data_IF_763347660367
#
_entry.id   IF_763347660367
#
_cell.length_a   1.000
_cell.length_b   1.000
_cell.length_c   1.000
_cell.angle_alpha   90.00
_cell.angle_beta   90.00
_cell.angle_gamma   90.00
#
_symmetry.space_group_name_H-M   'P 1'
#
loop_
_entity.id
_entity.type
_entity.pdbx_description
1 polymer ?
#
# COMPACT_ATOMS: atom_id res chain seq x y z
N UNK A 1 0.29 -20.61 17.04
CA UNK A 1 0.85 -20.94 16.17
C UNK A 1 2.91 -20.97 17.13
N UNK A 2 3.25 -21.90 16.47
CA UNK A 2 4.47 -21.72 16.72
C UNK A 2 5.68 -21.02 17.04
N UNK A 3 6.37 -21.09 18.20
CA UNK A 3 7.57 -19.64 17.88
C UNK A 3 8.11 -19.42 16.76
N UNK A 4 8.35 -21.00 16.35
CA UNK A 4 9.59 -20.92 14.88
C UNK A 4 8.81 -20.66 13.60
N UNK A 5 7.24 -21.42 13.69
CA UNK A 5 6.88 -20.90 12.73
C UNK A 5 6.00 -18.95 12.61
N UNK A 6 6.12 -18.54 13.88
CA UNK A 6 5.96 -16.93 13.94
C UNK A 6 6.95 -16.31 13.86
N UNK A 7 8.50 -16.77 13.80
CA UNK A 7 9.31 -16.20 13.19
C UNK A 7 9.65 -16.11 11.86
N UNK A 8 9.88 -17.57 10.82
CA UNK A 8 9.50 -17.46 9.54
C UNK A 8 8.79 -16.58 9.08
N UNK A 9 7.28 -16.35 9.37
CA UNK A 9 6.38 -15.88 9.02
C UNK A 9 6.31 -14.15 9.21
N UNK A 10 7.31 -13.83 10.35
CA UNK A 10 8.01 -12.35 10.10
C UNK A 10 8.97 -12.16 9.43
N UNK A 11 9.59 -12.81 8.65
CA UNK A 11 10.94 -12.62 8.31
C UNK A 11 10.48 -12.68 6.65
N UNK A 12 9.43 -13.81 6.67
CA UNK A 12 8.96 -13.95 5.01
C UNK A 12 8.10 -12.37 4.89
N UNK A 13 7.57 -12.40 5.80
CA UNK A 13 6.30 -11.02 5.88
C UNK A 13 7.30 -9.29 5.24
N UNK A 14 8.47 -9.73 5.95
CA UNK A 14 8.81 -8.47 6.10
C UNK A 14 9.43 -8.47 4.63
N UNK A 15 10.29 -9.73 4.19
CA UNK A 15 11.00 -9.61 2.87
C UNK A 15 10.26 -9.20 1.44
N UNK A 16 9.26 -9.56 1.56
CA UNK A 16 7.93 -9.77 0.79
C UNK A 16 7.77 -8.13 1.10
N UNK A 17 7.54 -7.38 2.18
CA UNK A 17 7.22 -6.15 1.77
C UNK A 17 7.79 -5.47 1.24
N UNK A 18 9.47 -5.65 1.49
CA UNK A 18 10.23 -4.78 0.67
C UNK A 18 10.35 -4.51 -0.36
N UNK A 19 9.96 -6.55 -1.11
CA UNK A 19 9.60 -6.36 -2.82
C UNK A 19 8.97 -6.00 -3.28
N UNK A 20 7.64 -5.80 -2.72
CA UNK A 20 5.99 -5.16 -3.38
C UNK A 20 6.34 -3.77 -3.24
N UNK A 21 6.66 -2.72 -2.17
CA UNK A 21 7.74 -1.66 -1.83
C UNK A 21 8.31 -1.14 -2.89
N UNK A 22 9.46 -2.14 -3.18
CA UNK A 22 10.49 -1.82 -4.02
C UNK A 22 9.59 -1.63 -5.87
N UNK A 23 9.54 -2.91 -5.55
CA UNK A 23 8.42 -2.74 -7.07
C UNK A 23 7.04 -1.89 -7.65
N UNK A 24 6.72 -1.20 -6.47
CA UNK A 24 5.78 -0.37 -6.41
C UNK A 24 6.43 1.06 -6.51
N UNK A 25 7.29 1.24 -5.61
CA UNK A 25 7.97 2.81 -5.41
C UNK A 25 8.85 3.19 -6.19
N UNK A 26 9.75 2.45 -7.11
CA UNK A 26 10.83 2.72 -8.33
C UNK A 26 9.68 3.22 -9.36
N UNK A 27 9.18 2.35 -10.02
CA UNK A 27 8.12 2.81 -10.80
C UNK A 27 7.97 4.24 -11.10
N UNK A 28 6.86 4.67 -9.63
CA UNK A 28 6.46 5.99 -9.35
C UNK A 28 7.36 6.98 -9.17
N UNK A 29 8.68 6.51 -8.68
CA UNK A 29 9.73 7.71 -8.56
C UNK A 29 10.15 7.81 -10.16
N UNK A 30 10.46 7.19 -10.80
CA UNK A 30 10.54 7.36 -12.33
C UNK A 30 9.66 8.06 -13.22
N UNK A 31 8.41 7.60 -12.54
CA UNK A 31 7.14 8.58 -13.48
C UNK A 31 7.58 9.52 -12.90
N UNK A 32 6.93 10.39 -11.83
CA UNK A 32 7.86 11.16 -11.63
C UNK A 32 8.83 12.43 -11.60
N UNK A 33 9.75 11.44 -12.10
CA UNK A 33 10.99 12.21 -12.94
C UNK A 33 10.12 12.72 -14.08
N UNK A 34 9.57 12.06 -14.77
CA UNK A 34 9.09 12.41 -16.39
C UNK A 34 8.38 13.24 -16.11
N UNK A 35 7.06 13.40 -15.06
CA UNK A 35 6.10 13.98 -15.21
C UNK A 35 7.40 15.69 -14.57
N UNK A 36 8.10 15.69 -13.80
CA UNK A 36 8.99 16.87 -13.44
C UNK A 36 9.73 17.22 -14.81
N UNK A 37 10.21 16.84 -15.72
CA UNK A 37 10.54 16.98 -16.29
C UNK A 37 9.66 17.62 -17.76
N UNK A 38 8.78 17.01 -18.10
CA UNK A 38 7.87 17.61 -19.35
C UNK A 38 6.55 17.95 -18.82
N UNK A 39 6.53 19.25 -18.90
CA UNK A 39 5.29 20.13 -18.38
C UNK A 39 4.17 20.38 -18.91
N UNK A 40 3.76 19.04 -19.59
CA UNK A 40 2.68 18.56 -20.79
C UNK A 40 1.37 18.18 -20.04
N UNK A 41 0.26 18.39 -20.18
CA UNK A 41 -1.07 18.63 -19.73
C UNK A 41 -1.08 17.06 -20.01
N UNK A 42 -1.64 16.39 -20.97
CA UNK A 42 -2.05 15.13 -21.32
C UNK A 42 -0.61 14.00 -20.81
N UNK A 43 0.79 14.47 -20.55
CA UNK A 43 1.76 13.15 -20.07
C UNK A 43 1.31 13.58 -18.33
N UNK A 44 1.49 14.78 -17.99
CA UNK A 44 0.96 14.92 -16.42
C UNK A 44 -0.43 13.89 -15.85
N UNK A 45 -1.24 13.94 -16.62
CA UNK A 45 -2.63 13.10 -16.54
C UNK A 45 -2.36 11.33 -16.31
N UNK A 46 -1.74 11.20 -17.49
CA UNK A 46 -1.55 9.86 -17.80
C UNK A 46 -0.17 9.51 -16.52
N UNK A 47 1.00 9.96 -16.13
CA UNK A 47 1.81 9.70 -15.37
C UNK A 47 0.86 9.63 -13.97
N UNK A 48 0.03 10.64 -13.21
CA UNK A 48 -1.01 10.66 -12.59
C UNK A 48 -1.61 9.29 -12.38
N UNK A 49 -2.14 9.04 -13.50
CA UNK A 49 -2.84 7.42 -13.22
C UNK A 49 -2.45 6.40 -13.03
N UNK A 50 -0.77 6.57 -14.00
CA UNK A 50 -0.25 4.99 -13.69
C UNK A 50 0.89 5.20 -12.47
N UNK A 51 0.77 6.04 -11.51
CA UNK A 51 0.91 6.17 -10.23
C UNK A 51 0.00 5.99 -9.25
N UNK A 52 -1.18 6.03 -9.45
CA UNK A 52 -2.40 5.91 -8.62
C UNK A 52 -2.40 4.42 -8.96
N UNK A 53 -2.47 4.28 -9.91
CA UNK A 53 -2.49 2.69 -9.90
C UNK A 53 -1.52 2.31 -9.53
N UNK A 54 -0.40 1.95 -9.91
CA UNK A 54 1.15 1.69 -8.40
C UNK A 54 0.66 1.76 -7.15
N UNK A 55 -0.04 2.56 -6.56
CA UNK A 55 -0.51 3.11 -5.44
C UNK A 55 -1.80 2.22 -4.64
N UNK A 56 -2.51 1.83 -5.63
CA UNK A 56 -2.97 0.93 -5.53
C UNK A 56 -3.01 -0.41 -5.41
N UNK A 57 -1.84 -0.61 -6.09
CA UNK A 57 -1.22 -2.43 -6.35
C UNK A 57 -0.68 -2.15 -5.04
N UNK A 58 0.65 -1.30 -4.51
CA UNK A 58 0.72 -2.05 -3.46
C UNK A 58 0.03 -1.63 -2.38
N UNK A 59 -0.76 -0.76 -1.66
CA UNK A 59 -2.15 -1.19 -1.06
C UNK A 59 -2.94 -2.44 -1.25
N UNK A 60 -3.09 -3.12 -2.13
CA UNK A 60 -3.64 -4.41 -2.28
C UNK A 60 -2.48 -5.50 -2.22
N UNK A 61 -1.18 -5.44 -2.29
CA UNK A 61 -0.16 -6.17 -2.09
C UNK A 61 0.15 -6.07 -0.65
N UNK A 62 0.19 -5.44 -0.01
CA UNK A 62 0.42 -5.10 1.63
C UNK A 62 -1.07 -6.04 2.28
N UNK A 63 -1.77 -6.06 1.61
CA UNK A 63 -3.49 -6.38 2.60
C UNK A 63 -3.18 -8.35 2.03
N UNK A 64 -2.73 -8.70 0.64
CA UNK A 64 -2.37 -9.63 0.86
C UNK A 64 -1.55 -10.52 1.83
N UNK A 65 -0.32 -9.71 2.02
CA UNK A 65 0.42 -10.41 2.80
C UNK A 65 0.06 -10.31 4.29
N UNK A 66 -0.62 -9.48 5.03
CA UNK A 66 -1.36 -9.69 6.06
C UNK A 66 -2.37 -11.31 6.11
N UNK A 67 -2.66 -11.85 4.53
CA UNK A 67 -3.17 -12.94 5.17
C UNK A 67 -1.99 -14.30 5.19
N UNK A 68 -0.57 -13.97 5.29
CA UNK A 68 0.24 -14.84 6.24
C UNK A 68 0.21 -15.08 7.33
N UNK A 69 -0.82 -13.80 8.12
CA UNK A 69 -1.12 -14.51 9.70
C UNK A 69 -2.53 -14.99 9.84
N UNK A 70 -2.87 -16.09 9.82
CA UNK A 70 -4.26 -16.69 9.52
C UNK A 70 -4.64 -16.25 11.38
N UNK A 71 -4.31 -15.94 12.05
CA UNK A 71 -4.74 -15.58 13.24
C UNK A 71 -5.23 -13.98 13.26
N UNK A 72 -4.95 -13.39 12.42
CA UNK A 72 -5.24 -12.01 11.73
C UNK A 72 -6.58 -11.64 12.06
N UNK A 73 -7.63 -10.72 12.75
CA UNK A 73 -9.14 -10.60 12.98
C UNK A 73 -9.43 -9.09 12.79
N UNK A 74 -10.07 -9.20 11.30
CA UNK A 74 -10.45 -7.60 11.40
C UNK A 74 -11.95 -7.20 11.72
N UNK A 75 -11.67 -6.13 12.66
CA UNK A 75 -13.15 -5.24 13.31
C UNK A 75 -13.36 -4.02 12.88
N UNK A 76 -13.63 -3.80 11.45
CA UNK A 76 -14.01 -2.58 11.24
C UNK A 76 -15.20 -2.38 10.95
N UNK A 77 -15.41 -0.83 11.28
CA UNK A 77 -16.87 -0.55 11.91
C UNK A 77 -16.41 1.19 10.72
N UNK A 78 -18.13 1.43 10.36
CA UNK A 78 -18.32 2.80 10.06
C UNK A 78 -18.10 2.97 8.34
N UNK A 79 -18.02 1.90 7.39
CA UNK A 79 -17.52 1.97 6.35
C UNK A 79 -18.78 2.25 5.36
N UNK A 80 -20.29 2.03 5.79
CA UNK A 80 -21.35 1.92 5.41
C UNK A 80 -21.77 3.21 4.29
N UNK A 81 -21.04 4.25 4.66
CA UNK A 81 -21.72 5.44 4.01
C UNK A 81 -20.37 5.86 3.53
N UNK A 82 -18.98 5.18 2.99
CA UNK A 82 -17.90 5.30 2.37
C UNK A 82 -18.22 5.06 0.67
N UNK A 83 -18.03 6.18 -0.29
CA UNK A 83 -18.07 6.26 -1.80
C UNK A 83 -16.84 6.02 -2.30
N UNK A 84 -17.24 5.44 -3.20
CA UNK A 84 -15.91 5.24 -4.01
C UNK A 84 -15.61 6.26 -5.19
N UNK A 85 -16.33 7.13 -5.17
CA UNK A 85 -16.44 8.33 -6.37
C UNK A 85 -15.78 9.44 -5.63
N UNK A 86 -16.10 9.23 -4.25
CA UNK A 86 -15.72 10.57 -3.10
C UNK A 86 -13.74 10.76 -2.36
N UNK A 87 -13.45 12.06 -2.28
CA UNK A 87 -12.34 12.15 -1.60
C UNK A 87 -12.57 12.00 -0.47
N UNK A 88 -11.47 11.22 0.72
CA UNK A 88 -11.22 11.17 2.12
C UNK A 88 -9.98 11.39 2.83
N UNK A 89 -10.18 12.00 3.62
CA UNK A 89 -8.75 12.26 4.46
C UNK A 89 -8.69 11.29 5.39
N UNK A 90 -8.20 10.32 5.44
CA UNK A 90 -7.81 9.15 6.20
C UNK A 90 -7.16 9.78 7.82
N UNK A 91 -6.93 9.90 8.97
CA UNK A 91 -6.76 10.37 9.71
C UNK A 91 -6.35 8.90 10.69
N UNK A 92 -5.52 8.66 11.13
CA UNK A 92 -4.77 7.77 12.23
C UNK A 92 -4.19 8.01 13.47
N UNK A 93 -4.48 6.97 14.83
CA UNK A 93 -2.92 7.62 15.67
C UNK A 93 -2.21 6.99 14.98
N UNK A 94 -0.79 6.91 15.49
CA UNK A 94 0.17 6.56 15.63
C UNK A 94 0.78 5.88 16.85
N UNK A 95 0.40 4.05 16.33
CA UNK A 95 0.78 3.03 17.41
C UNK A 95 1.92 2.52 17.23
N UNK A 96 2.36 1.72 16.01
CA UNK A 96 2.65 1.05 15.71
C UNK A 96 3.88 0.98 14.36
N UNK A 97 4.94 0.34 13.58
CA UNK A 97 4.97 0.34 12.62
C UNK A 97 3.98 -0.61 11.39
N UNK A 98 2.96 -1.25 11.86
CA UNK A 98 2.02 -1.63 11.06
C UNK A 98 1.14 -0.94 10.58
N UNK A 99 0.91 0.36 11.38
CA UNK A 99 -0.03 1.51 10.99
C UNK A 99 0.23 1.73 9.23
N UNK A 100 1.10 1.81 8.66
CA UNK A 100 1.09 1.93 7.50
C UNK A 100 0.52 0.38 6.65
N UNK A 101 1.01 -0.56 7.03
CA UNK A 101 0.40 -1.59 6.07
C UNK A 101 -1.18 -1.70 6.84
N UNK A 102 -1.46 -1.43 7.41
CA UNK A 102 -3.53 -1.51 7.78
C UNK A 102 -3.91 -0.57 7.27
N UNK A 103 -3.34 0.84 7.21
CA UNK A 103 -3.73 1.72 6.90
C UNK A 103 -4.08 1.82 4.72
#
# INVERSE_FOLDING_TARGET
MSKILAAITLLLSVILTILVTIACSVPIIVAGIIKLLLPVPPVWRAVSAFCNFMMYCWCEGLAILLYLNPWLKWDVQGLEKLNKKNWYLLICNHHSWADIVVL
#
